data_IF_554498320108
#
_entry.id   IF_554498320108
#
_cell.length_a   1.000
_cell.length_b   1.000
_cell.length_c   1.000
_cell.angle_alpha   90.00
_cell.angle_beta   90.00
_cell.angle_gamma   90.00
#
_symmetry.space_group_name_H-M   'P 1'
#
loop_
_entity.id
_entity.type
_entity.pdbx_description
1 polymer ?
#
# COMPACT_ATOMS: atom_id res chain seq x y z
N UNK A 1 -16.87 13.76 16.92
CA UNK A 1 -17.63 12.82 17.30
C UNK A 1 -16.66 11.08 17.05
N UNK A 2 -16.57 10.74 18.33
CA UNK A 2 -15.74 9.39 18.13
C UNK A 2 -16.48 8.67 17.21
N UNK A 3 -15.78 8.35 16.05
CA UNK A 3 -16.08 7.10 15.03
C UNK A 3 -16.39 5.90 15.80
N UNK A 4 -17.58 5.63 15.71
CA UNK A 4 -18.28 4.64 15.95
C UNK A 4 -18.12 3.48 15.22
N UNK A 5 -16.59 3.40 14.22
CA UNK A 5 -16.50 2.61 13.76
C UNK A 5 -16.30 0.76 14.36
N UNK A 6 -17.99 -0.10 13.63
CA UNK A 6 -18.10 -1.26 14.25
C UNK A 6 -17.01 -1.91 15.09
N UNK A 7 -16.97 -1.90 16.42
CA UNK A 7 -16.25 -2.49 17.17
C UNK A 7 -15.79 -4.09 16.42
N UNK A 8 -14.79 -4.77 15.84
CA UNK A 8 -14.15 -5.49 15.84
C UNK A 8 -14.06 -6.66 17.04
N UNK A 9 -15.31 -7.81 16.67
CA UNK A 9 -15.60 -8.41 18.63
C UNK A 9 -13.66 -8.79 18.98
N UNK A 10 -12.75 -9.12 17.74
CA UNK A 10 -12.02 -9.86 18.35
C UNK A 10 -11.04 -9.50 17.81
N UNK A 11 -9.61 -9.98 18.27
CA UNK A 11 -7.89 -9.43 18.10
C UNK A 11 -7.16 -10.70 17.74
N UNK A 12 -6.87 -10.75 16.37
CA UNK A 12 -6.02 -11.66 16.27
C UNK A 12 -4.26 -11.74 16.29
N UNK A 13 -3.96 -12.15 17.28
CA UNK A 13 -2.39 -11.82 17.32
C UNK A 13 -1.75 -12.86 16.90
N UNK A 14 -0.69 -12.90 16.36
CA UNK A 14 0.49 -13.77 15.97
C UNK A 14 1.82 -13.72 17.35
N UNK A 15 2.04 -15.14 17.36
CA UNK A 15 3.34 -14.71 18.03
C UNK A 15 4.27 -15.06 17.04
N UNK A 16 5.77 -15.28 17.69
CA UNK A 16 7.10 -15.65 16.91
C UNK A 16 6.83 -16.82 16.53
N UNK A 17 6.43 -17.94 17.09
CA UNK A 17 6.34 -19.31 16.79
C UNK A 17 5.10 -19.26 15.88
N UNK A 18 4.67 -18.79 15.20
CA UNK A 18 3.67 -19.04 14.29
C UNK A 18 2.38 -19.32 14.67
N UNK A 19 2.12 -19.54 15.82
CA UNK A 19 0.19 -19.62 16.72
C UNK A 19 -0.21 -18.06 16.53
N UNK A 20 -1.73 -18.52 16.19
CA UNK A 20 -2.46 -17.45 16.30
C UNK A 20 -3.43 -17.81 17.48
N UNK A 21 -3.29 -16.06 17.81
CA UNK A 21 -4.75 -16.33 19.34
C UNK A 21 -5.98 -15.39 18.66
N UNK A 22 -6.57 -15.57 18.94
CA UNK A 22 -8.26 -14.58 19.17
C UNK A 22 -8.45 -13.95 20.50
N UNK A 23 -8.46 -12.47 20.83
CA UNK A 23 -8.74 -11.85 21.71
C UNK A 23 -9.83 -11.34 21.45
N UNK A 24 -10.88 -10.84 22.76
CA UNK A 24 -11.91 -10.10 23.07
C UNK A 24 -11.64 -8.95 22.87
N UNK A 25 -11.99 -8.13 21.88
CA UNK A 25 -11.39 -6.43 21.56
C UNK A 25 -11.09 -5.72 22.95
N UNK A 26 -12.45 -5.83 24.43
CA UNK A 26 -12.48 -5.90 25.45
C UNK A 26 -11.33 -5.69 25.99
N UNK A 27 -10.41 -6.82 26.34
CA UNK A 27 -9.48 -7.47 26.85
C UNK A 27 -8.21 -6.67 26.31
N UNK A 28 -8.06 -6.11 25.17
CA UNK A 28 -6.60 -4.92 24.69
C UNK A 28 -6.73 -3.64 24.70
N UNK A 29 -5.84 -2.94 25.41
CA UNK A 29 -5.89 -1.84 25.53
C UNK A 29 -4.94 -1.12 24.20
N UNK A 30 -5.76 -0.03 23.63
CA UNK A 30 -5.35 0.64 22.38
C UNK A 30 -4.82 1.72 22.33
N UNK A 31 -3.90 2.45 21.99
CA UNK A 31 -3.36 3.77 21.83
C UNK A 31 -2.77 3.76 20.35
N UNK A 32 -3.65 5.12 20.20
CA UNK A 32 -3.48 5.93 19.15
C UNK A 32 -1.97 6.14 18.46
N UNK A 33 -1.83 5.82 17.34
CA UNK A 33 -0.06 6.07 16.46
C UNK A 33 -0.82 7.65 16.28
N UNK A 34 -0.10 8.22 16.31
CA UNK A 34 0.32 9.22 14.76
C UNK A 34 0.93 8.89 13.82
N UNK A 35 0.99 8.88 12.61
CA UNK A 35 1.21 8.12 11.45
C UNK A 35 1.49 9.73 10.62
N UNK A 36 2.35 9.18 9.66
CA UNK A 36 2.73 10.49 8.25
C UNK A 36 1.61 10.13 7.45
N UNK A 37 0.60 9.02 7.40
CA UNK A 37 -0.55 9.11 6.57
C UNK A 37 -1.87 8.58 7.71
N UNK A 38 -2.37 9.80 7.29
CA UNK A 38 -3.79 10.08 8.26
C UNK A 38 -5.11 10.14 7.43
N UNK A 39 -4.44 9.24 6.75
CA UNK A 39 -5.87 8.61 5.83
C UNK A 39 -6.17 7.29 6.13
N UNK A 40 -5.33 6.58 7.30
CA UNK A 40 -5.41 5.46 8.07
C UNK A 40 -4.97 5.81 9.25
N UNK A 41 -5.82 4.91 10.17
CA UNK A 41 -5.66 4.44 11.67
C UNK A 41 -4.80 3.45 12.06
N UNK A 42 -3.58 3.70 12.94
CA UNK A 42 -2.86 2.65 13.27
C UNK A 42 -3.13 2.62 14.73
N UNK A 43 -2.86 1.93 15.82
CA UNK A 43 -2.66 1.78 16.91
C UNK A 43 -1.77 0.65 17.11
N UNK A 44 -0.79 1.23 18.37
CA UNK A 44 -0.27 0.01 19.22
C UNK A 44 -1.39 -1.02 20.31
N UNK A 45 -1.43 -2.12 19.77
CA UNK A 45 -2.15 -2.75 20.80
C UNK A 45 -1.04 -3.62 21.89
N UNK A 46 -1.68 -3.45 23.13
CA UNK A 46 -1.54 -3.54 24.53
C UNK A 46 -2.11 -4.94 25.21
N UNK A 47 -1.31 -5.78 25.56
CA UNK A 47 -1.60 -6.89 25.99
C UNK A 47 -1.41 -6.82 27.67
N UNK A 48 -2.24 -7.20 28.68
CA UNK A 48 -2.03 -7.47 29.75
C UNK A 48 -2.76 -8.50 30.50
N UNK A 49 -2.24 -9.80 30.50
CA UNK A 49 -2.40 -10.96 30.96
C UNK A 49 -3.77 -11.35 30.47
N UNK A 50 -4.01 -11.11 29.09
CA UNK A 50 -5.58 -11.28 28.55
C UNK A 50 -6.00 -12.34 28.12
N UNK A 51 -7.16 -12.39 28.31
CA UNK A 51 -7.68 -14.13 28.04
C UNK A 51 -7.59 -14.21 26.27
N UNK A 52 -6.99 -15.66 26.29
CA UNK A 52 -7.29 -15.77 24.50
C UNK A 52 -7.18 -17.00 24.11
N UNK A 53 -7.94 -17.01 23.12
CA UNK A 53 -8.40 -18.55 22.06
C UNK A 53 -7.31 -18.96 21.05
N UNK A 54 -6.96 -20.20 21.67
CA UNK A 54 -5.65 -20.54 19.90
C UNK A 54 -6.64 -20.91 18.72
N UNK A 55 -6.43 -20.01 17.95
CA UNK A 55 -7.06 -20.54 17.03
C UNK A 55 -6.72 -21.73 16.02
N UNK A 56 -4.93 -21.15 15.55
CA UNK A 56 -4.08 -22.13 15.10
C UNK A 56 -2.98 -22.04 15.51
N UNK A 57 -2.37 -23.50 15.43
CA UNK A 57 -0.65 -23.35 15.55
C UNK A 57 0.32 -23.71 13.93
N UNK A 58 -0.33 -23.46 12.90
CA UNK A 58 0.08 -23.74 12.06
C UNK A 58 0.61 -22.16 10.98
N UNK A 59 1.60 -22.38 11.17
CA UNK A 59 2.59 -21.43 10.79
C UNK A 59 2.34 -20.88 9.36
N UNK A 60 1.92 -21.90 8.70
CA UNK A 60 1.77 -21.52 7.19
C UNK A 60 0.69 -20.81 6.90
N UNK A 61 -0.53 -20.89 7.78
CA UNK A 61 -1.78 -20.03 7.60
C UNK A 61 -1.52 -18.47 8.02
N UNK A 62 -0.06 -18.40 8.61
CA UNK A 62 0.18 -16.98 8.60
C UNK A 62 0.44 -16.70 7.81
N UNK A 63 1.54 -17.04 7.42
CA UNK A 63 2.29 -16.80 5.85
C UNK A 63 1.54 -16.58 4.91
N UNK A 64 0.37 -17.16 4.62
CA UNK A 64 -0.19 -17.25 3.64
C UNK A 64 -1.41 -15.66 4.02
N UNK A 65 -1.71 -15.39 5.13
CA UNK A 65 -2.85 -14.19 5.39
C UNK A 65 -1.72 -13.17 5.09
N UNK A 66 0.04 -13.44 5.19
CA UNK A 66 1.09 -12.30 4.92
C UNK A 66 0.63 -11.69 3.56
N UNK A 67 0.87 -12.87 2.58
CA UNK A 67 1.37 -13.03 1.39
C UNK A 67 0.11 -12.32 0.59
N UNK A 68 -1.77 -12.36 1.52
CA UNK A 68 -2.79 -12.06 0.59
C UNK A 68 -3.07 -10.73 0.90
N UNK A 69 -2.39 -10.26 2.21
CA UNK A 69 -2.14 -9.07 2.69
C UNK A 69 -1.41 -8.02 1.91
N UNK A 70 -0.02 -8.88 1.49
CA UNK A 70 0.71 -8.21 0.32
C UNK A 70 0.28 -7.72 -0.97
N UNK A 71 -0.54 -8.55 -1.71
CA UNK A 71 -1.38 -8.28 -2.74
C UNK A 71 -2.04 -7.37 -2.16
N UNK A 72 -3.39 -7.50 -2.02
CA UNK A 72 -4.11 -6.37 -1.07
C UNK A 72 -3.30 -4.98 -1.44
N UNK A 73 -2.39 -4.53 -0.95
CA UNK A 73 -1.74 -3.57 -0.36
C UNK A 73 -0.96 -3.27 -1.49
N UNK A 74 -0.16 -3.89 -2.72
CA UNK A 74 0.38 -3.58 -3.96
C UNK A 74 -1.09 -3.31 -5.07
N UNK A 75 -2.51 -3.85 -4.35
CA UNK A 75 -3.25 -3.19 -5.36
C UNK A 75 -3.86 -1.32 -4.98
N UNK A 76 -4.11 -1.73 -3.38
CA UNK A 76 -3.65 -0.41 -2.49
C UNK A 76 -2.83 0.83 -3.22
N UNK A 77 -1.83 0.69 -3.34
CA UNK A 77 -0.71 1.38 -4.17
C UNK A 77 -0.56 1.48 -5.69
N UNK A 78 -0.91 0.60 -6.78
CA UNK A 78 -1.50 1.20 -7.74
C UNK A 78 -2.86 1.91 -8.10
N UNK A 79 -4.03 1.81 -7.14
CA UNK A 79 -5.18 2.42 -7.33
C UNK A 79 -4.53 3.90 -7.02
N UNK A 80 -3.83 4.34 -5.57
CA UNK A 80 -3.25 5.38 -5.28
C UNK A 80 -2.46 5.84 -6.34
N UNK A 81 -1.34 5.30 -6.82
CA UNK A 81 -0.54 5.63 -8.07
C UNK A 81 -1.19 6.09 -9.13
N UNK A 82 -2.13 5.29 -10.11
CA UNK A 82 -3.05 5.88 -10.75
C UNK A 82 -4.15 7.22 -10.81
N UNK A 83 -4.58 7.07 -9.20
CA UNK A 83 -4.95 8.64 -9.17
C UNK A 83 -4.16 9.81 -9.39
N UNK A 84 -2.78 9.36 -8.83
CA UNK A 84 -1.66 10.69 -8.92
C UNK A 84 -1.15 10.48 -10.48
N UNK A 85 -1.55 10.17 -11.00
CA UNK A 85 -0.77 10.24 -12.42
C UNK A 85 -2.05 11.19 -13.03
N UNK A 86 -3.82 10.54 -12.53
CA UNK A 86 -5.02 11.29 -13.29
C UNK A 86 -4.51 12.40 -13.13
N UNK A 87 -4.34 12.88 -12.12
CA UNK A 87 -4.38 14.35 -11.59
C UNK A 87 -3.22 14.97 -12.06
N UNK A 88 -2.16 14.61 -12.33
CA UNK A 88 -0.77 15.53 -12.89
C UNK A 88 -1.19 15.30 -14.43
N UNK A 89 -1.81 14.50 -14.91
CA UNK A 89 -2.23 14.73 -16.67
C UNK A 89 -3.25 15.88 -16.31
N UNK A 90 -4.04 15.69 -15.57
CA UNK A 90 -5.05 16.77 -15.91
C UNK A 90 -4.65 18.50 -15.92
N UNK A 91 -3.85 18.07 -14.67
CA UNK A 91 -3.12 19.49 -13.86
C UNK A 91 -2.44 19.87 -15.02
N UNK A 92 -1.71 19.48 -15.88
CA UNK A 92 -0.95 19.65 -17.01
C UNK A 92 -1.62 20.42 -18.11
N UNK A 93 -2.88 19.99 -18.61
CA UNK A 93 -3.74 20.42 -19.77
C UNK A 93 -4.31 21.58 -18.90
N UNK A 94 -4.49 21.90 -17.78
CA UNK A 94 -5.54 23.11 -17.39
C UNK A 94 -4.37 24.28 -16.99
N UNK A 95 -3.15 23.71 -16.33
CA UNK A 95 -2.36 24.75 -15.48
C UNK A 95 -1.23 25.83 -17.03
N UNK A 96 -1.46 26.84 -17.10
CA UNK A 96 -0.42 27.74 -18.22
C UNK A 96 0.42 28.32 -17.36
N UNK A 97 1.72 28.07 -18.30
CA UNK A 97 3.04 28.95 -18.44
C UNK A 97 3.51 29.24 -19.39
N UNK A 98 4.41 30.51 -19.87
CA UNK A 98 4.92 30.93 -20.68
C UNK A 98 3.89 31.12 -21.63
N UNK A 99 2.38 31.21 -22.00
CA UNK A 99 1.55 31.88 -22.55
C UNK A 99 0.33 30.51 -23.20
N UNK A 100 1.27 29.26 -22.67
CA UNK A 100 0.28 27.93 -23.20
C UNK A 100 0.35 26.70 -21.88
N UNK A 101 -0.91 25.94 -22.26
CA UNK A 101 -0.86 24.68 -20.94
C UNK A 101 0.67 24.30 -20.91
N UNK A 102 1.28 23.60 -19.59
CA UNK A 102 2.65 23.19 -19.22
C UNK A 102 2.21 21.56 -19.52
N UNK A 103 1.05 20.89 -20.31
CA UNK A 103 1.33 19.65 -20.93
C UNK A 103 1.82 19.64 -22.64
N UNK A 104 1.72 21.28 -22.97
CA UNK A 104 2.80 21.48 -24.39
C UNK A 104 3.85 20.92 -24.53
N UNK A 105 4.54 21.01 -22.81
CA UNK A 105 5.93 21.44 -22.98
C UNK A 105 6.28 19.47 -23.17
N UNK A 106 7.41 19.12 -23.75
CA UNK A 106 8.03 18.05 -24.23
C UNK A 106 8.43 17.33 -23.09
N UNK A 107 9.09 17.83 -21.98
CA UNK A 107 9.10 17.38 -20.60
C UNK A 107 8.05 16.85 -19.86
N UNK A 108 7.20 17.65 -20.08
CA UNK A 108 5.88 17.32 -18.58
C UNK A 108 5.68 16.03 -19.63
N UNK A 109 5.35 16.29 -21.17
CA UNK A 109 4.76 14.87 -21.42
C UNK A 109 5.30 13.60 -21.35
N UNK A 110 6.47 13.76 -21.28
CA UNK A 110 7.21 12.45 -21.09
C UNK A 110 7.22 12.19 -19.63
N UNK A 111 7.47 13.00 -18.37
CA UNK A 111 7.03 12.76 -17.41
C UNK A 111 5.73 11.87 -17.05
N UNK A 112 4.30 12.62 -18.05
CA UNK A 112 3.43 11.46 -17.81
C UNK A 112 3.74 10.31 -18.67
N UNK A 113 3.79 10.19 -19.70
CA UNK A 113 4.33 9.01 -20.57
C UNK A 113 5.00 7.88 -19.96
N UNK A 114 6.15 8.42 -19.06
CA UNK A 114 6.93 7.55 -18.55
C UNK A 114 6.51 6.65 -17.01
N UNK A 115 5.43 7.63 -16.40
CA UNK A 115 4.45 7.43 -15.67
C UNK A 115 3.36 6.12 -15.94
N UNK A 116 2.69 6.53 -16.77
CA UNK A 116 1.91 5.51 -17.79
C UNK A 116 2.98 4.48 -18.00
N UNK A 117 3.76 4.30 -18.86
CA UNK A 117 4.39 3.14 -19.44
C UNK A 117 4.90 2.66 -18.11
N UNK A 118 5.23 2.93 -16.65
CA UNK A 118 5.57 1.95 -15.86
C UNK A 118 4.30 1.17 -14.89
N UNK A 119 3.32 2.25 -14.85
CA UNK A 119 1.84 1.73 -14.23
C UNK A 119 1.42 0.83 -14.75
N UNK A 120 1.45 0.99 -16.09
CA UNK A 120 0.06 0.58 -16.82
C UNK A 120 0.33 -1.43 -16.74
N UNK A 121 1.50 -2.27 -16.76
CA UNK A 121 2.15 -3.16 -16.56
C UNK A 121 1.37 -3.87 -15.33
N UNK A 122 1.87 -3.14 -14.05
CA UNK A 122 1.18 -3.44 -12.55
C UNK A 122 -0.05 -3.86 -12.42
N UNK A 123 -1.17 -3.10 -13.50
CA UNK A 123 -2.74 -3.85 -13.35
C UNK A 123 -2.48 -5.15 -13.75
N UNK A 124 -1.73 -5.63 -14.91
CA UNK A 124 -2.36 -7.44 -14.75
C UNK A 124 -1.01 -8.27 -14.09
N UNK A 125 -0.46 -7.94 -13.08
CA UNK A 125 0.42 -8.03 -12.30
C UNK A 125 -0.88 -8.03 -10.66
N UNK A 126 -1.03 -7.08 -10.70
CA UNK A 126 -1.85 -7.00 -9.59
C UNK A 126 -2.93 -7.79 -9.48
N UNK A 127 -3.51 -8.04 -10.73
CA UNK A 127 -4.63 -8.77 -10.86
C UNK A 127 -4.42 -10.35 -10.89
N UNK A 128 -2.91 -11.11 -10.90
CA UNK A 128 -2.70 -12.29 -11.48
C UNK A 128 -2.27 -12.40 -10.03
N UNK A 129 -1.81 -11.79 -9.20
CA UNK A 129 -1.57 -12.02 -8.22
C UNK A 129 -2.61 -12.14 -7.08
N UNK A 130 -3.71 -11.22 -7.38
CA UNK A 130 -5.08 -11.62 -6.89
C UNK A 130 -5.37 -13.28 -7.41
N UNK A 131 -5.82 -13.15 -8.92
CA UNK A 131 -6.18 -14.97 -8.97
C UNK A 131 -4.98 -16.35 -8.65
N UNK A 132 -4.12 -15.99 -8.51
CA UNK A 132 -3.25 -16.87 -7.82
C UNK A 132 -3.27 -17.51 -6.75
N UNK A 133 -3.76 -16.28 -5.75
CA UNK A 133 -4.86 -16.83 -4.57
C UNK A 133 -5.84 -17.72 -4.43
N UNK A 134 -6.71 -17.17 -5.65
CA UNK A 134 -7.76 -17.93 -5.44
C UNK A 134 -7.99 -18.86 -6.36
N UNK A 135 -6.88 -19.07 -6.80
CA UNK A 135 -6.93 -20.93 -7.84
C UNK A 135 -5.75 -21.23 -6.79
N UNK A 136 -5.45 -21.08 -5.95
CA UNK A 136 -4.42 -21.62 -5.06
C UNK A 136 -2.77 -21.93 -5.72
N UNK A 137 -2.81 -21.52 -6.36
CA UNK A 137 -1.20 -21.88 -7.38
C UNK A 137 0.11 -21.75 -6.23
N UNK A 138 1.26 -22.82 -6.71
CA UNK A 138 2.28 -22.86 -5.49
C UNK A 138 2.70 -21.58 -5.75
N UNK A 139 2.53 -20.91 -6.95
CA UNK A 139 3.80 -20.00 -7.02
C UNK A 139 3.19 -18.09 -6.34
N UNK A 140 1.65 -18.58 -5.67
CA UNK A 140 1.08 -17.55 -5.13
C UNK A 140 1.85 -16.90 -3.92
N UNK A 141 2.37 -17.49 -3.05
CA UNK A 141 3.61 -16.99 -2.37
C UNK A 141 4.66 -15.58 -2.79
N UNK A 142 5.74 -16.31 -3.76
CA UNK A 142 6.70 -15.95 -4.67
C UNK A 142 5.75 -14.85 -5.31
N UNK A 143 4.64 -14.77 -5.85
CA UNK A 143 4.46 -13.77 -6.58
C UNK A 143 3.74 -12.32 -5.53
N UNK A 144 3.09 -12.95 -4.84
CA UNK A 144 2.69 -11.78 -4.15
C UNK A 144 3.75 -10.38 -3.68
N UNK A 145 4.99 -11.33 -3.50
CA UNK A 145 6.43 -10.91 -2.88
C UNK A 145 6.63 -9.82 -4.21
N UNK A 146 6.72 -10.52 -5.43
CA UNK A 146 7.30 -9.41 -6.48
C UNK A 146 6.38 -8.70 -7.13
N UNK A 147 4.97 -8.66 -6.78
CA UNK A 147 3.99 -7.60 -6.93
C UNK A 147 3.89 -6.82 -5.52
N UNK A 148 4.24 -6.98 -4.53
CA UNK A 148 4.64 -6.50 -3.58
C UNK A 148 5.63 -5.06 -3.94
N UNK A 149 6.85 -5.48 -3.89
CA UNK A 149 8.13 -5.15 -4.13
C UNK A 149 8.15 -4.28 -5.59
N UNK A 150 7.62 -4.83 -6.44
CA UNK A 150 7.75 -3.49 -7.69
C UNK A 150 6.70 -2.79 -7.66
N UNK A 151 5.61 -2.89 -7.14
CA UNK A 151 4.72 -1.41 -6.77
C UNK A 151 4.93 -0.52 -5.90
N UNK A 152 5.65 -1.16 -5.02
CA UNK A 152 6.04 -0.02 -3.87
C UNK A 152 7.47 0.77 -4.51
N UNK A 153 8.23 0.47 -5.53
CA UNK A 153 9.22 1.32 -6.37
C UNK A 153 8.51 1.84 -7.47
N UNK A 154 7.54 1.40 -8.70
CA UNK A 154 6.52 2.08 -9.47
C UNK A 154 5.80 2.97 -8.73
N UNK A 155 5.24 2.78 -7.74
CA UNK A 155 3.64 4.17 -6.84
C UNK A 155 5.45 5.11 -6.54
N UNK A 156 6.20 4.63 -5.98
CA UNK A 156 7.24 5.72 -5.47
C UNK A 156 7.61 6.46 -6.35
N UNK A 157 8.00 6.15 -7.48
CA UNK A 157 8.38 7.01 -8.76
C UNK A 157 7.15 7.88 -9.45
N UNK A 158 5.87 7.08 -9.57
CA UNK A 158 4.97 8.10 -10.09
C UNK A 158 4.20 8.98 -8.70
N UNK A 159 4.39 8.65 -7.72
CA UNK A 159 4.16 9.87 -6.38
C UNK A 159 5.17 10.88 -6.82
N UNK A 160 6.31 10.68 -6.48
CA UNK A 160 7.03 11.81 -7.16
C UNK A 160 7.34 12.94 -8.76
N UNK A 161 7.17 11.74 -9.84
CA UNK A 161 7.06 12.49 -10.68
C UNK A 161 5.76 13.09 -10.91
N UNK A 162 4.86 12.54 -10.31
CA UNK A 162 3.24 13.39 -10.27
C UNK A 162 3.56 14.84 -9.04
N UNK A 163 3.56 14.54 -8.12
CA UNK A 163 4.10 15.77 -7.27
C UNK A 163 5.26 17.21 -8.05
N UNK A 164 6.10 16.84 -8.93
CA UNK A 164 6.84 17.09 -9.77
C UNK A 164 6.18 18.29 -10.84
N UNK A 165 5.10 17.55 -11.23
CA UNK A 165 4.24 18.05 -12.85
C UNK A 165 3.59 18.90 -12.11
N UNK A 166 3.30 19.12 -10.41
CA UNK A 166 2.17 19.62 -9.78
C UNK A 166 3.00 20.88 -9.87
N UNK A 167 4.67 20.91 -8.97
CA UNK A 167 5.50 21.66 -8.64
C UNK A 167 5.18 21.85 -7.29
N UNK A 168 5.06 23.36 -7.11
CA UNK A 168 4.96 24.01 -5.65
C UNK A 168 3.68 23.64 -5.08
N UNK A 169 2.52 23.17 -6.19
CA UNK A 169 0.98 22.80 -5.79
C UNK A 169 1.00 21.71 -5.28
N UNK A 170 1.71 20.84 -5.76
CA UNK A 170 1.60 19.26 -5.40
C UNK A 170 1.97 19.26 -3.95
N UNK A 171 2.18 19.83 -3.12
CA UNK A 171 2.99 19.59 -2.03
C UNK A 171 1.49 20.56 -0.69
N UNK A 172 0.75 21.41 -1.44
CA UNK A 172 -0.12 21.85 -0.74
C UNK A 172 -1.64 20.97 -0.45
N UNK A 173 -2.02 21.42 0.47
CA UNK A 173 -3.68 20.85 1.13
C UNK A 173 -4.44 20.92 0.17
N UNK A 174 -4.59 21.86 -0.59
CA UNK A 174 -5.58 22.79 -1.91
C UNK A 174 -5.59 21.60 -2.87
N UNK A 175 -4.28 21.07 -3.33
CA UNK A 175 -4.34 19.61 -4.05
C UNK A 175 -4.92 18.09 -3.61
N UNK A 176 -3.98 18.32 -2.04
CA UNK A 176 -4.55 17.09 -1.61
C UNK A 176 -3.67 15.91 -1.99
N UNK A 177 -2.71 16.17 -3.06
CA UNK A 177 -2.17 14.96 -4.01
C UNK A 177 -0.91 14.77 -2.78
N UNK A 178 -0.71 15.24 -1.63
CA UNK A 178 0.22 14.64 -0.56
C UNK A 178 -0.15 13.51 0.27
N UNK A 179 -1.92 13.56 0.56
CA UNK A 179 -2.26 12.38 0.94
C UNK A 179 -1.89 11.09 0.25
N UNK A 180 -1.97 11.02 -1.27
CA UNK A 180 -1.58 9.88 -1.22
C UNK A 180 0.09 9.54 -2.07
N UNK A 181 0.54 10.43 -1.53
CA UNK A 181 1.75 10.26 -1.54
C UNK A 181 2.46 9.32 -0.59
N UNK A 182 1.83 10.16 0.84
CA UNK A 182 1.87 9.43 2.05
C UNK A 182 1.55 8.34 2.40
N UNK A 183 0.54 7.80 1.57
CA UNK A 183 -0.37 6.47 1.90
C UNK A 183 0.59 5.36 0.55
N UNK A 184 1.17 5.86 -0.38
CA UNK A 184 2.40 5.16 -1.19
C UNK A 184 3.44 4.58 -0.30
N UNK A 185 3.83 6.21 0.49
CA UNK A 185 5.45 5.38 1.25
C UNK A 185 4.82 4.76 2.61
N UNK A 186 3.79 4.84 3.29
CA UNK A 186 3.33 4.39 4.24
C UNK A 186 3.22 2.62 3.46
N UNK A 187 2.42 2.33 2.61
CA UNK A 187 2.37 1.15 2.37
C UNK A 187 3.74 0.26 1.69
N UNK A 188 4.46 1.21 1.34
CA UNK A 188 6.03 0.74 0.55
C UNK A 188 6.83 -0.17 2.28
N UNK A 189 6.29 -0.11 3.36
CA UNK A 189 6.69 -0.07 4.65
C UNK A 189 6.24 -1.62 5.22
N UNK A 190 4.83 -0.81 5.37
CA UNK A 190 3.93 -2.25 5.79
C UNK A 190 4.25 -3.63 4.91
N UNK A 191 3.89 -4.42 5.82
CA UNK A 191 3.89 -6.06 5.75
C UNK A 191 5.58 -6.18 4.43
N UNK A 192 6.37 -5.82 5.07
CA UNK A 192 7.90 -5.85 4.37
C UNK A 192 8.34 -4.90 3.32
N UNK A 193 9.18 -3.87 3.71
CA UNK A 193 9.74 -3.18 2.79
C UNK A 193 10.02 -4.13 1.48
N UNK A 194 10.45 -3.24 0.06
CA UNK A 194 10.47 -3.78 -0.73
C UNK A 194 12.15 -4.98 -0.91
N UNK A 195 12.83 -4.38 -0.19
CA UNK A 195 14.41 -4.97 0.33
C UNK A 195 14.20 -6.32 1.12
N UNK A 196 13.12 -6.38 1.95
CA UNK A 196 12.95 -7.15 2.67
C UNK A 196 12.18 -8.63 1.92
N UNK A 197 11.20 -7.86 1.12
CA UNK A 197 9.98 -8.93 0.57
C UNK A 197 10.84 -9.61 -0.31
N UNK A 198 12.18 -8.84 -1.43
CA UNK A 198 12.58 -9.55 -1.84
C UNK A 198 13.93 -10.45 -1.28
N UNK A 199 14.61 -10.65 -0.60
CA UNK A 199 14.80 -11.25 0.35
C UNK A 199 13.85 -12.68 0.73
N UNK A 200 12.84 -12.46 1.03
CA UNK A 200 12.13 -13.59 1.49
C UNK A 200 11.65 -14.50 0.18
N UNK A 201 11.65 -13.39 -0.71
CA UNK A 201 11.66 -14.12 -2.49
C UNK A 201 12.62 -15.01 -2.18
N UNK A 202 13.66 -14.68 -2.41
CA UNK A 202 14.78 -15.72 -2.60
C UNK A 202 14.85 -16.55 -1.51
N UNK A 203 14.19 -17.35 -1.00
CA UNK A 203 13.70 -18.30 -0.09
C UNK A 203 13.11 -19.05 -0.56
N UNK A 204 11.76 -18.76 -1.15
CA UNK A 204 10.81 -19.45 -1.48
C UNK A 204 11.09 -19.82 -3.83
N UNK A 205 12.08 -19.66 -4.08
CA UNK A 205 12.74 -20.11 -5.27
C UNK A 205 13.46 -21.62 -4.96
#
# INVERSE_FOLDING_TARGET
TPDQSSAASDVYKRQSDGRVFMIEASEVTRSALSTIDVTQSVCELSFDQSPACLVSSDAELVWQTIYRGRAIQAADTLGAAQYMLDQAVAYSLDRKQFNRVIGSFQAVKHMCAEMASQLEPCRAFAWYAGHAFDESTDDAPLTACHVKAHLAEVGQFVAKTSTEVHGGMGFTDLVGLHYWFKRIGFNRQLLGSPEAVRHEATELE
#
